data_IF_770058108828
#
_entry.id   IF_770058108828
#
_cell.length_a   1.000
_cell.length_b   1.000
_cell.length_c   1.000
_cell.angle_alpha   90.00
_cell.angle_beta   90.00
_cell.angle_gamma   90.00
#
_symmetry.space_group_name_H-M   'P 1'
#
loop_
_entity.id
_entity.type
_entity.pdbx_description
1 polymer ?
#
# COMPACT_ATOMS: atom_id res chain seq x y z
N UNK A 1 11.13 26.73 28.19
CA UNK A 1 10.70 25.82 28.75
C UNK A 1 10.17 24.84 29.55
N UNK A 2 8.97 25.29 29.85
CA UNK A 2 7.72 25.17 30.48
C UNK A 2 6.88 24.75 28.92
N UNK A 3 6.82 25.38 27.53
CA UNK A 3 6.56 25.08 26.59
C UNK A 3 6.62 23.34 26.30
N UNK A 4 8.22 23.64 26.17
CA UNK A 4 8.70 22.38 25.51
C UNK A 4 8.35 21.13 26.38
N UNK A 5 8.01 21.22 27.92
CA UNK A 5 8.16 20.12 28.54
C UNK A 5 6.77 19.26 29.12
N UNK A 6 5.54 20.62 28.74
CA UNK A 6 4.20 20.63 28.46
C UNK A 6 4.07 19.34 27.28
N UNK A 7 4.33 19.82 25.82
CA UNK A 7 4.41 19.81 24.48
C UNK A 7 4.93 17.84 24.48
N UNK A 8 6.20 17.62 25.61
CA UNK A 8 6.85 16.68 25.75
C UNK A 8 6.29 15.66 26.44
N UNK A 9 5.69 15.84 27.36
CA UNK A 9 4.35 15.04 28.31
C UNK A 9 3.08 14.36 27.66
N UNK A 10 2.20 15.53 27.21
CA UNK A 10 1.41 15.51 25.91
C UNK A 10 1.69 14.42 25.35
N UNK A 11 2.97 15.07 24.07
CA UNK A 11 2.85 14.10 23.10
C UNK A 11 3.32 12.40 24.00
N UNK A 12 4.55 12.21 24.50
CA UNK A 12 4.73 11.10 25.25
C UNK A 12 3.03 10.44 25.57
N UNK A 13 2.54 10.79 26.63
CA UNK A 13 0.86 10.45 26.61
C UNK A 13 0.32 10.22 25.82
N UNK A 14 -0.11 10.83 24.80
CA UNK A 14 -0.64 10.45 23.29
C UNK A 14 -0.29 9.82 22.10
N UNK A 15 1.27 9.18 22.37
CA UNK A 15 1.78 8.28 21.90
C UNK A 15 1.55 6.84 22.48
N UNK A 16 1.98 7.05 23.75
CA UNK A 16 2.02 5.29 25.08
C UNK A 16 0.44 4.98 24.53
N UNK A 17 -0.81 5.68 24.25
CA UNK A 17 -2.12 5.60 24.28
C UNK A 17 -1.88 4.39 23.33
N UNK A 18 -2.18 5.07 22.25
CA UNK A 18 -2.65 4.00 21.24
C UNK A 18 -1.36 2.60 20.54
N UNK A 19 -0.22 2.97 20.97
CA UNK A 19 1.49 2.04 20.70
C UNK A 19 1.49 1.34 21.82
N UNK A 20 1.16 1.74 23.17
CA UNK A 20 1.24 0.34 24.35
C UNK A 20 0.28 0.06 24.79
N UNK A 21 -0.83 1.31 25.43
CA UNK A 21 -2.09 0.76 26.32
C UNK A 21 -3.29 0.23 25.90
N UNK A 22 -3.51 0.96 24.10
CA UNK A 22 -4.47 0.05 23.53
C UNK A 22 -4.47 0.44 22.48
N UNK A 23 -3.68 -0.81 21.64
CA UNK A 23 -3.51 -1.10 20.18
C UNK A 23 -4.52 -0.58 19.22
N UNK A 24 -5.59 -1.35 19.89
CA UNK A 24 -7.00 -1.45 18.98
C UNK A 24 -7.33 0.38 18.53
N UNK A 25 -6.76 1.28 19.43
CA UNK A 25 -6.69 2.73 18.66
C UNK A 25 -6.06 3.15 17.49
N UNK A 26 -5.28 2.49 17.40
CA UNK A 26 -4.22 2.48 16.12
C UNK A 26 -4.70 2.09 14.73
N UNK A 27 -5.53 1.26 14.66
CA UNK A 27 -6.23 0.83 13.60
C UNK A 27 -7.80 0.51 14.22
N UNK A 28 -9.15 1.16 14.38
CA UNK A 28 -10.07 0.96 14.38
C UNK A 28 -10.68 0.56 13.05
N UNK A 29 -11.12 -0.71 12.83
CA UNK A 29 -11.80 -1.31 11.50
C UNK A 29 -13.13 -1.79 12.16
N UNK A 30 -14.34 -0.14 12.00
CA UNK A 30 -15.36 -0.26 12.09
C UNK A 30 -16.27 -2.29 11.48
N UNK A 31 -16.07 -2.11 10.84
CA UNK A 31 -16.75 -2.80 9.22
C UNK A 31 -16.50 -4.33 9.34
N UNK A 32 -14.74 -4.60 10.09
CA UNK A 32 -14.66 -6.02 11.16
C UNK A 32 -15.18 -6.09 12.01
N UNK A 33 -15.41 -5.01 12.92
CA UNK A 33 -16.24 -5.53 14.24
C UNK A 33 -18.00 -5.38 13.69
N UNK A 34 -18.28 -4.66 13.09
CA UNK A 34 -19.68 -5.19 13.15
C UNK A 34 -20.35 -6.97 12.54
N UNK A 35 -19.07 -7.25 11.22
CA UNK A 35 -19.57 -8.60 11.01
C UNK A 35 -17.70 -9.16 10.87
N UNK A 36 -17.91 -9.95 12.09
CA UNK A 36 -16.53 -10.68 12.52
C UNK A 36 -16.57 -12.44 12.07
N UNK A 37 -17.61 -12.31 11.55
CA UNK A 37 -17.58 -13.77 11.06
C UNK A 37 -17.70 -13.47 9.27
N UNK A 38 -17.49 -12.94 8.59
CA UNK A 38 -17.45 -12.35 7.58
C UNK A 38 -16.25 -12.44 6.24
N UNK A 39 -15.56 -13.06 5.48
CA UNK A 39 -14.34 -13.06 4.92
C UNK A 39 -14.30 -11.77 4.15
N UNK A 40 -15.25 -11.46 3.51
CA UNK A 40 -15.40 -10.77 2.68
C UNK A 40 -15.34 -9.20 3.10
N UNK A 41 -16.47 -9.23 4.20
CA UNK A 41 -16.45 -8.02 5.48
C UNK A 41 -14.83 -7.90 6.16
N UNK A 42 -14.20 -8.80 5.84
CA UNK A 42 -12.90 -8.53 6.90
C UNK A 42 -11.89 -8.30 6.24
N UNK A 43 -11.92 -8.99 4.59
CA UNK A 43 -10.96 -7.87 3.40
C UNK A 43 -11.60 -6.84 2.88
N UNK A 44 -12.55 -6.08 3.20
CA UNK A 44 -12.75 -4.69 2.95
C UNK A 44 -12.32 -3.76 3.85
N UNK A 45 -12.68 -4.63 5.45
CA UNK A 45 -13.15 -3.43 6.06
C UNK A 45 -11.41 -3.47 6.95
N UNK A 46 -10.22 -4.71 7.01
CA UNK A 46 -9.40 -4.68 7.79
C UNK A 46 -8.25 -3.65 7.40
N UNK A 47 -7.86 -2.90 8.02
CA UNK A 47 -6.87 -1.77 7.98
C UNK A 47 -5.62 -2.20 7.54
N UNK A 48 -5.15 -3.43 7.99
CA UNK A 48 -3.91 -3.79 7.77
C UNK A 48 -3.72 -5.34 7.04
N UNK A 49 -4.68 -6.07 6.78
CA UNK A 49 -4.88 -6.48 5.53
C UNK A 49 -6.20 -6.75 4.93
N UNK A 50 -6.83 -5.58 4.52
CA UNK A 50 -7.82 -5.45 3.66
C UNK A 50 -7.76 -3.76 2.96
N UNK A 51 -8.68 -3.29 2.29
CA UNK A 51 -9.09 -2.16 1.83
C UNK A 51 -8.88 -1.07 2.44
N UNK A 52 -9.32 -1.09 3.72
CA UNK A 52 -9.04 -0.10 5.46
C UNK A 52 -10.50 0.43 5.02
N UNK A 53 -11.53 0.22 4.39
CA UNK A 53 -13.03 0.73 4.57
C UNK A 53 -13.73 0.97 5.68
N UNK A 54 -13.82 2.14 6.28
CA UNK A 54 -14.12 2.31 7.52
C UNK A 54 -13.43 2.01 8.32
N UNK A 55 -11.75 1.84 8.36
CA UNK A 55 -10.93 1.68 9.06
C UNK A 55 -10.75 3.79 9.47
N UNK A 56 -10.46 3.62 11.49
CA UNK A 56 -10.24 4.90 11.58
C UNK A 56 -8.88 4.48 12.43
N UNK A 57 -8.34 5.50 12.23
CA UNK A 57 -6.46 5.77 13.14
C UNK A 57 -6.80 6.66 14.40
N UNK A 58 -6.22 6.89 15.50
CA UNK A 58 -5.82 7.37 16.05
C UNK A 58 -4.45 7.71 16.71
N UNK A 59 -3.74 7.41 15.87
CA UNK A 59 -2.23 7.32 15.92
C UNK A 59 -1.77 7.96 14.69
N UNK A 60 -1.61 8.99 15.20
CA UNK A 60 -0.28 10.17 14.81
C UNK A 60 1.00 9.78 13.77
N UNK A 61 1.64 9.16 14.20
CA UNK A 61 2.82 8.03 13.71
C UNK A 61 2.45 7.43 12.52
N UNK A 62 1.19 6.27 12.90
CA UNK A 62 0.95 5.44 12.30
C UNK A 62 0.02 6.09 10.52
N UNK A 63 -0.39 7.38 10.75
CA UNK A 63 -0.69 8.39 9.57
C UNK A 63 0.37 8.85 8.70
N UNK A 64 1.63 9.43 9.82
CA UNK A 64 2.24 10.12 9.14
C UNK A 64 3.65 9.61 8.68
N UNK A 65 4.03 8.31 9.21
CA UNK A 65 5.17 7.30 8.80
C UNK A 65 5.10 6.82 7.15
N UNK A 66 4.67 6.95 5.80
CA UNK A 66 4.38 6.47 4.88
C UNK A 66 4.70 7.54 3.86
N UNK A 67 3.66 8.78 4.47
CA UNK A 67 3.81 10.25 3.54
C UNK A 67 4.71 11.42 3.78
N UNK A 68 4.75 11.32 5.40
CA UNK A 68 5.27 12.60 5.76
C UNK A 68 4.37 13.33 6.53
N UNK A 69 4.56 14.40 7.27
CA UNK A 69 3.25 15.01 8.40
C UNK A 69 2.68 15.67 7.33
N UNK A 70 0.64 14.77 6.80
CA UNK A 70 0.17 16.11 6.07
C UNK A 70 -0.23 17.58 5.93
N UNK A 71 0.03 17.63 7.36
CA UNK A 71 -0.38 19.21 8.04
C UNK A 71 0.48 20.12 6.91
N UNK A 72 1.80 19.92 6.45
CA UNK A 72 2.93 20.60 5.79
C UNK A 72 2.33 20.44 4.45
N UNK A 73 1.68 19.50 3.91
CA UNK A 73 1.44 19.41 2.99
C UNK A 73 0.34 20.24 1.93
N UNK A 74 -0.01 21.11 0.75
CA UNK A 74 -0.98 21.94 0.65
C UNK A 74 -2.51 20.56 -0.04
N UNK A 75 -3.63 21.52 0.49
CA UNK A 75 -4.67 21.18 0.46
C UNK A 75 -5.10 20.23 -1.04
N UNK A 76 -4.60 20.94 -1.61
CA UNK A 76 -4.75 20.86 -3.40
C UNK A 76 -4.30 19.27 -3.88
N UNK A 77 -2.77 19.04 -3.55
CA UNK A 77 -2.26 17.89 -3.05
C UNK A 77 -2.31 16.84 -2.54
N UNK A 78 -3.44 17.08 -1.07
CA UNK A 78 -4.05 15.59 -0.42
C UNK A 78 -4.86 15.42 -0.82
N UNK A 79 -5.82 16.30 -1.75
CA UNK A 79 -7.13 15.79 -2.63
C UNK A 79 -6.84 15.06 -3.53
N UNK A 80 -5.97 15.35 -4.92
CA UNK A 80 -5.46 14.52 -5.61
C UNK A 80 -4.97 12.91 -5.28
N UNK A 81 -4.32 13.33 -4.53
CA UNK A 81 -3.51 11.57 -3.72
C UNK A 81 -4.75 10.53 -3.38
N UNK A 82 -5.62 11.48 -2.35
CA UNK A 82 -6.93 11.10 -2.15
C UNK A 82 -7.62 10.35 -3.66
N UNK A 83 -8.14 11.17 -4.52
CA UNK A 83 -8.78 11.43 -5.55
C UNK A 83 -8.03 9.62 -6.20
N UNK A 84 -6.82 9.64 -6.50
CA UNK A 84 -6.23 8.97 -7.07
C UNK A 84 -5.95 7.71 -6.50
N UNK A 85 -5.72 7.48 -4.76
CA UNK A 85 -6.05 6.79 -3.60
C UNK A 85 -7.54 5.52 -4.10
N UNK A 86 -8.37 6.66 -4.21
CA UNK A 86 -10.13 6.05 -4.23
C UNK A 86 -10.01 5.07 -5.62
N UNK A 87 -9.51 5.67 -6.58
CA UNK A 87 -9.72 4.97 -7.57
C UNK A 87 -8.82 3.46 -7.76
N UNK A 88 -7.39 3.59 -7.62
CA UNK A 88 -6.63 2.44 -7.25
C UNK A 88 -7.31 1.54 -6.03
N UNK A 89 -7.43 1.80 -5.39
CA UNK A 89 -8.13 0.96 -4.36
C UNK A 89 -9.46 0.24 -3.68
N UNK A 90 -10.53 1.16 -4.71
CA UNK A 90 -12.45 1.00 -4.17
C UNK A 90 -12.48 0.54 -5.67
N UNK A 91 -11.95 1.11 -6.71
CA UNK A 91 -12.64 0.81 -8.25
C UNK A 91 -11.39 -0.32 -8.67
N UNK A 92 -10.30 0.14 -8.91
CA UNK A 92 -9.56 -1.29 -10.05
C UNK A 92 -9.30 -2.18 -9.12
N UNK A 93 -8.73 -2.27 -8.01
CA UNK A 93 -8.30 -3.53 -7.13
C UNK A 93 -9.55 -4.13 -6.97
N UNK A 94 -10.62 -3.95 -6.32
CA UNK A 94 -12.20 -4.55 -6.75
C UNK A 94 -12.81 -5.32 -7.57
N UNK A 95 -12.42 -4.68 -9.07
CA UNK A 95 -12.86 -5.35 -10.45
C UNK A 95 -11.84 -5.63 -10.65
N UNK A 96 -10.04 -5.59 -10.55
CA UNK A 96 -9.31 -7.28 -10.82
C UNK A 96 -9.99 -8.13 -10.44
N UNK A 97 -10.08 -8.35 -9.00
CA UNK A 97 -10.08 -9.35 -7.80
C UNK A 97 -11.54 -9.78 -8.10
N UNK A 98 -12.19 -9.23 -8.04
CA UNK A 98 -13.82 -9.87 -8.11
C UNK A 98 -14.60 -10.36 -9.32
N UNK A 99 -14.22 -9.42 -10.72
CA UNK A 99 -15.04 -9.37 -11.71
C UNK A 99 -13.63 -9.97 -12.93
N UNK A 100 -13.07 -9.55 -12.99
CA UNK A 100 -11.97 -10.31 -14.00
C UNK A 100 -11.12 -11.21 -13.76
N UNK A 101 -11.14 -11.51 -12.34
CA UNK A 101 -10.03 -12.58 -11.94
C UNK A 101 -8.31 -12.64 -12.09
N UNK A 102 -7.80 -11.37 -12.85
CA UNK A 102 -7.12 -11.36 -13.73
C UNK A 102 -5.93 -11.68 -12.88
N UNK A 103 -5.40 -13.05 -13.32
CA UNK A 103 -3.80 -14.00 -12.98
C UNK A 103 -4.29 -14.83 -11.50
N UNK A 104 -5.56 -15.06 -11.88
CA UNK A 104 -6.41 -16.18 -10.70
C UNK A 104 -6.27 -15.89 -9.35
N UNK A 105 -6.64 -14.20 -9.48
CA UNK A 105 -6.40 -13.84 -7.95
C UNK A 105 -7.24 -14.38 -6.97
N UNK A 106 -8.19 -15.17 -7.35
CA UNK A 106 -9.10 -15.34 -5.94
C UNK A 106 -8.14 -16.27 -5.28
N UNK A 107 -7.47 -16.89 -5.68
CA UNK A 107 -6.44 -18.35 -4.56
C UNK A 107 -5.71 -17.19 -3.69
N UNK A 108 -5.42 -16.64 -3.51
CA UNK A 108 -4.48 -15.66 -2.47
C UNK A 108 -5.28 -14.28 -2.17
N UNK A 109 -4.70 -13.72 -1.10
CA UNK A 109 -5.24 -12.42 -0.58
C UNK A 109 -5.10 -11.39 -1.37
N UNK A 110 -6.58 -10.29 -1.54
CA UNK A 110 -6.58 -9.69 -1.74
C UNK A 110 -5.51 -8.46 -1.63
N UNK A 111 -4.98 -8.66 -0.06
CA UNK A 111 -3.90 -7.27 0.09
C UNK A 111 -2.38 -8.30 0.25
N UNK A 112 -1.55 -8.33 -0.36
CA UNK A 112 -0.82 -8.45 -0.24
C UNK A 112 0.34 -8.73 -0.82
N UNK A 113 1.56 -8.32 -0.70
CA UNK A 113 3.24 -7.98 -0.96
C UNK A 113 4.47 -9.13 -1.37
N UNK A 114 3.80 -10.31 -1.01
CA UNK A 114 4.16 -11.92 -1.47
C UNK A 114 3.94 -12.13 -2.87
N UNK A 115 4.49 -13.12 -3.22
CA UNK A 115 4.58 -13.82 -4.34
C UNK A 115 3.85 -15.25 -4.02
N UNK A 116 3.39 -15.66 -5.09
CA UNK A 116 2.74 -16.66 -4.62
C UNK A 116 2.65 -17.69 -5.65
N UNK A 117 2.57 -18.97 -5.50
CA UNK A 117 2.59 -20.42 -6.50
C UNK A 117 1.36 -20.50 -7.04
N UNK A 118 1.19 -21.67 -8.26
CA UNK A 118 0.04 -21.78 -8.78
C UNK A 118 -1.55 -21.89 -8.00
N UNK A 119 -0.51 -23.00 -7.12
CA UNK A 119 -1.62 -23.25 -5.57
C UNK A 119 -2.50 -22.81 -4.18
N UNK A 120 -1.19 -21.36 -4.08
CA UNK A 120 -2.12 -20.32 -3.32
C UNK A 120 -0.58 -20.48 -2.08
N UNK A 121 0.15 -21.38 -2.25
CA UNK A 121 1.40 -21.16 -1.05
C UNK A 121 2.14 -20.05 -1.59
N UNK A 122 3.11 -19.39 -0.59
CA UNK A 122 4.10 -18.26 -0.51
C UNK A 122 5.09 -19.11 -1.84
N UNK A 123 5.58 -18.40 -2.60
CA UNK A 123 6.79 -18.87 -3.17
C UNK A 123 8.11 -18.23 -2.92
N UNK A 124 8.98 -19.54 -3.23
CA UNK A 124 10.16 -19.54 -2.00
C UNK A 124 11.44 -18.78 -3.36
N UNK A 125 11.82 -17.61 -3.68
CA UNK A 125 12.86 -16.95 -4.77
C UNK A 125 14.20 -17.90 -4.20
N UNK A 126 14.33 -18.62 -3.12
CA UNK A 126 15.73 -19.15 -3.58
C UNK A 126 15.96 -20.03 -3.78
N UNK A 127 14.63 -21.02 -4.05
CA UNK A 127 15.01 -22.16 -4.46
C UNK A 127 14.70 -22.20 -6.34
N UNK A 128 14.97 -20.95 -7.04
CA UNK A 128 14.91 -20.51 -8.21
C UNK A 128 16.07 -19.52 -8.53
N UNK A 129 16.86 -19.08 -7.66
CA UNK A 129 18.15 -18.19 -7.72
C UNK A 129 19.12 -18.90 -7.72
N UNK A 130 20.40 -18.84 -8.56
CA UNK A 130 21.81 -19.31 -7.73
C UNK A 130 22.12 -18.29 -6.89
N UNK A 131 23.61 -19.41 -5.93
CA UNK A 131 23.93 -18.28 -5.07
C UNK A 131 24.82 -16.83 -5.45
N UNK A 132 25.06 -17.30 -7.10
CA UNK A 132 25.50 -14.82 -7.56
C UNK A 132 23.81 -14.65 -8.18
N UNK A 133 22.62 -15.07 -7.36
CA UNK A 133 21.28 -14.09 -7.55
C UNK A 133 20.62 -14.24 -9.41
N UNK A 134 21.85 -15.02 -9.61
CA UNK A 134 21.35 -15.43 -11.46
C UNK A 134 20.07 -16.26 -11.62
N UNK A 135 18.66 -16.11 -12.37
CA UNK A 135 18.07 -16.95 -12.54
C UNK A 135 18.32 -18.00 -13.18
N UNK A 136 17.91 -19.10 -12.09
CA UNK A 136 18.27 -20.79 -12.40
C UNK A 136 16.96 -21.25 -13.30
N UNK A 137 16.74 -21.49 -14.88
CA UNK A 137 16.06 -21.77 -15.38
C UNK A 137 15.58 -23.09 -15.74
N UNK A 138 15.87 -23.86 -15.56
CA UNK A 138 16.01 -25.53 -15.04
C UNK A 138 15.27 -25.60 -13.58
N UNK A 139 15.00 -25.03 -12.79
CA UNK A 139 14.60 -25.12 -11.40
C UNK A 139 13.25 -23.98 -11.56
N UNK A 140 13.52 -22.77 -12.34
CA UNK A 140 12.12 -22.00 -12.20
C UNK A 140 11.20 -23.19 -12.88
N UNK A 141 11.84 -23.71 -14.34
CA UNK A 141 10.94 -24.46 -15.29
C UNK A 141 9.96 -25.79 -13.92
N UNK A 142 11.03 -26.31 -13.76
CA UNK A 142 10.15 -27.60 -12.37
C UNK A 142 9.21 -26.82 -11.61
N UNK A 143 9.71 -25.44 -10.78
CA UNK A 143 9.31 -24.79 -9.37
C UNK A 143 7.85 -24.17 -9.86
N UNK A 144 7.41 -24.18 -11.39
CA UNK A 144 6.66 -23.10 -11.70
C UNK A 144 6.74 -21.53 -11.80
N UNK A 145 5.43 -21.09 -12.58
CA UNK A 145 5.49 -19.82 -12.96
C UNK A 145 4.88 -19.23 -11.26
N UNK A 146 5.55 -18.14 -10.94
CA UNK A 146 5.28 -16.92 -10.40
C UNK A 146 3.97 -16.14 -10.41
N UNK A 147 3.18 -15.97 -9.61
CA UNK A 147 1.82 -15.07 -9.37
C UNK A 147 2.08 -14.07 -7.95
N UNK A 148 1.47 -12.98 -9.11
CA UNK A 148 1.56 -11.86 -8.20
C UNK A 148 0.04 -12.17 -7.79
N UNK A 149 -0.53 -10.88 -6.51
CA UNK A 149 -1.57 -10.19 -5.98
C UNK A 149 -2.08 -9.18 -7.03
N UNK A 150 -3.37 -8.89 -7.78
CA UNK A 150 -3.21 -7.58 -8.00
C UNK A 150 -3.09 -6.20 -7.61
N UNK A 151 -2.80 -6.40 -6.17
CA UNK A 151 -2.56 -4.71 -5.51
C UNK A 151 -1.02 -4.52 -5.72
N UNK A 152 -0.35 -5.77 -5.62
CA UNK A 152 0.91 -5.74 -5.93
C UNK A 152 1.50 -4.83 -7.51
N UNK A 153 1.11 -5.86 -8.07
CA UNK A 153 1.08 -5.36 -9.95
C UNK A 153 0.65 -4.14 -9.73
N UNK A 154 -0.60 -3.80 -9.28
CA UNK A 154 -0.82 -2.13 -9.54
C UNK A 154 -0.11 -1.30 -8.95
N UNK A 155 0.33 -1.48 -7.64
CA UNK A 155 1.15 -1.12 -7.07
C UNK A 155 2.97 -0.96 -7.88
N UNK A 156 3.52 -1.79 -8.60
CA UNK A 156 4.52 -2.04 -9.35
C UNK A 156 3.87 -0.51 -10.77
N UNK A 157 2.72 -0.91 -11.23
CA UNK A 157 2.07 -0.29 -12.07
C UNK A 157 2.05 1.33 -12.31
N UNK A 158 1.49 1.90 -10.82
CA UNK A 158 1.45 3.14 -10.69
C UNK A 158 3.15 3.42 -10.30
N UNK A 159 3.57 2.68 -9.84
CA UNK A 159 4.92 3.30 -9.96
C UNK A 159 5.83 3.64 -11.31
N UNK A 160 5.84 2.89 -12.01
CA UNK A 160 6.25 3.57 -13.74
C UNK A 160 5.66 4.44 -14.47
N UNK A 161 4.05 4.83 -13.72
CA UNK A 161 3.09 5.57 -14.16
C UNK A 161 3.75 6.92 -13.32
N UNK A 162 4.13 6.93 -12.50
CA UNK A 162 4.39 8.11 -11.27
C UNK A 162 5.70 8.64 -12.21
N UNK A 163 6.76 7.53 -12.62
CA UNK A 163 8.08 7.91 -13.40
C UNK A 163 7.44 8.85 -14.50
N UNK A 164 6.88 8.39 -15.44
CA UNK A 164 6.69 8.97 -16.56
C UNK A 164 5.49 10.51 -16.32
N UNK A 165 4.69 10.44 -15.16
CA UNK A 165 4.13 11.76 -15.28
C UNK A 165 5.37 12.29 -14.67
N UNK A 166 6.29 12.11 -14.18
CA UNK A 166 7.44 13.34 -13.74
C UNK A 166 8.15 13.91 -14.63
N UNK A 167 8.21 12.53 -15.55
CA UNK A 167 8.96 13.55 -16.99
C UNK A 167 8.25 14.47 -17.65
N UNK A 168 7.00 13.71 -18.08
CA UNK A 168 6.12 14.88 -18.87
C UNK A 168 5.81 15.62 -18.18
N UNK A 169 5.48 16.02 -16.66
CA UNK A 169 5.74 17.17 -16.04
C UNK A 169 6.84 18.16 -16.05
N UNK A 170 7.69 17.81 -16.33
CA UNK A 170 9.69 18.33 -16.14
C UNK A 170 9.34 18.84 -17.74
N UNK A 171 9.16 18.05 -18.49
CA UNK A 171 8.94 19.04 -20.01
C UNK A 171 8.21 19.85 -20.25
N UNK A 172 6.99 19.29 -19.77
CA UNK A 172 6.00 20.18 -20.30
C UNK A 172 5.87 22.25 -19.53
N UNK A 173 6.58 21.67 -17.92
CA UNK A 173 6.48 23.32 -17.47
C UNK A 173 7.90 24.03 -17.50
N UNK A 174 9.19 23.00 -17.65
CA UNK A 174 10.63 23.45 -17.93
C UNK A 174 11.12 23.48 -18.92
N UNK A 175 10.39 22.40 -19.79
CA UNK A 175 11.33 22.30 -21.48
C UNK A 175 11.52 23.56 -21.84
N UNK A 176 11.05 24.56 -22.06
CA UNK A 176 11.65 26.22 -22.47
C UNK A 176 12.86 26.53 -22.04
N UNK A 177 13.15 25.74 -20.95
CA UNK A 177 14.68 26.21 -20.11
C UNK A 177 15.65 25.53 -21.35
N UNK A 178 15.50 24.69 -21.37
CA UNK A 178 16.20 23.50 -22.47
C UNK A 178 16.80 23.96 -23.44
N UNK A 179 15.60 24.82 -23.93
CA UNK A 179 15.68 25.55 -25.45
C UNK A 179 16.44 26.53 -25.39
N UNK A 180 16.93 27.35 -24.26
CA UNK A 180 17.55 28.72 -24.12
C UNK A 180 18.19 28.05 -24.10
N UNK A 181 19.31 26.88 -23.82
CA UNK A 181 20.51 26.32 -23.51
C UNK A 181 21.32 25.91 -24.82
N UNK A 182 20.44 25.35 -25.62
CA UNK A 182 21.29 25.07 -27.42
C UNK A 182 20.72 26.48 -27.64
#
# INVERSE_FOLDING_TARGET
>A
MQFFLVFFVASFAYYTLPGYLLPILTFFSWVCWAWPRSITAQQIGSAYHGLGVGAFTLDWAGISAYHGSPLVTPWFSILNVAVGFLMFIYIIVPLCYWNYNTFDARKFPIFSNQLFTATGHKYDTTKILTPEFDLNVAAYESYGKLYLSPLFALSIGSGFARFTATITHVLLFHGRCFESVT
#
